data_IF_378357445986
#
_entry.id   IF_378357445986
#
_cell.length_a   1.000
_cell.length_b   1.000
_cell.length_c   1.000
_cell.angle_alpha   90.00
_cell.angle_beta   90.00
_cell.angle_gamma   90.00
#
_symmetry.space_group_name_H-M   'P 1'
#
loop_
_entity.id
_entity.type
_entity.pdbx_description
1 polymer ?
#
# COMPACT_ATOMS: atom_id res chain seq x y z
N UNK A 1 -59.08 43.97 -4.15
CA UNK A 1 -57.87 43.09 -5.18
C UNK A 1 -56.84 43.09 -4.07
N UNK A 2 -56.01 42.14 -3.59
CA UNK A 2 -55.21 41.57 -2.95
C UNK A 2 -53.33 42.35 -3.70
N UNK A 3 -52.87 42.80 -2.57
CA UNK A 3 -51.64 42.24 -2.83
C UNK A 3 -50.56 41.65 -4.00
N UNK A 4 -49.79 42.73 -4.02
CA UNK A 4 -47.80 42.06 -4.86
C UNK A 4 -46.42 42.64 -4.28
N UNK A 5 -46.09 41.38 -3.01
CA UNK A 5 -44.92 42.36 -2.02
C UNK A 5 -43.73 41.67 -3.20
N UNK A 6 -42.99 42.57 -3.16
CA UNK A 6 -41.39 42.90 -4.55
C UNK A 6 -40.41 42.20 -3.50
N UNK A 7 -40.05 40.78 -4.04
CA UNK A 7 -39.19 39.81 -3.28
C UNK A 7 -37.92 40.43 -3.11
N UNK A 8 -37.39 40.28 -1.78
CA UNK A 8 -36.31 40.56 -1.01
C UNK A 8 -35.05 39.27 -1.76
N UNK A 9 -34.11 39.64 -2.81
CA UNK A 9 -32.80 39.12 -2.82
C UNK A 9 -31.86 38.84 -1.57
N UNK A 10 -31.86 37.67 -0.89
CA UNK A 10 -30.79 37.34 -0.01
C UNK A 10 -29.44 36.54 -0.77
N UNK A 11 -28.67 37.48 -0.80
CA UNK A 11 -27.14 36.69 -1.05
C UNK A 11 -26.27 35.86 0.08
N UNK A 12 -26.78 34.89 0.21
CA UNK A 12 -26.59 33.51 0.95
C UNK A 12 -24.97 33.39 0.61
N UNK A 13 -23.72 33.93 1.60
CA UNK A 13 -22.59 33.86 1.05
C UNK A 13 -22.23 32.32 2.21
N UNK A 14 -22.01 31.05 1.23
CA UNK A 14 -21.74 29.59 1.73
C UNK A 14 -19.98 30.07 1.90
N UNK A 15 -19.71 29.96 3.30
CA UNK A 15 -18.34 29.81 3.72
C UNK A 15 -17.95 28.55 3.66
N UNK A 16 -17.11 27.75 2.35
CA UNK A 16 -16.75 26.98 2.69
C UNK A 16 -16.12 26.12 3.21
N UNK A 17 -16.54 25.56 4.81
CA UNK A 17 -15.60 24.98 5.27
C UNK A 17 -14.68 23.74 4.70
N UNK A 18 -13.34 23.97 4.32
CA UNK A 18 -12.30 22.90 3.49
C UNK A 18 -12.28 22.15 4.35
N UNK A 19 -12.54 20.73 5.23
CA UNK A 19 -12.10 19.73 6.12
C UNK A 19 -10.70 19.46 5.48
N UNK A 20 -9.53 19.44 5.63
CA UNK A 20 -8.79 18.77 5.45
C UNK A 20 -8.97 17.21 5.17
N UNK A 21 -8.85 16.64 3.90
CA UNK A 21 -8.65 15.38 3.46
C UNK A 21 -7.74 14.54 4.40
N UNK A 22 -8.12 13.87 5.09
CA UNK A 22 -6.75 13.08 6.05
C UNK A 22 -6.77 11.99 4.40
N UNK A 23 -6.24 11.85 4.25
CA UNK A 23 -5.74 11.22 2.76
C UNK A 23 -5.09 9.74 3.45
N UNK A 24 -5.42 8.68 3.86
CA UNK A 24 -5.33 7.67 4.09
C UNK A 24 -5.02 7.09 2.67
N UNK A 25 -3.77 6.74 2.10
CA UNK A 25 -3.57 6.20 0.92
C UNK A 25 -4.10 4.80 0.81
N UNK A 26 -4.92 5.13 0.41
CA UNK A 26 -6.43 3.71 0.17
C UNK A 26 -5.85 3.02 -1.71
N UNK A 27 -4.63 2.87 -1.38
CA UNK A 27 -3.73 2.31 -2.86
C UNK A 27 -5.06 1.13 -3.43
N UNK A 28 -5.47 0.43 -2.52
CA UNK A 28 -5.80 -0.95 -2.49
C UNK A 28 -7.30 -0.57 -3.09
N UNK A 29 -8.24 0.79 -2.93
CA UNK A 29 -9.48 1.14 -3.42
C UNK A 29 -8.99 1.68 -5.16
N UNK A 30 -7.78 1.88 -5.57
CA UNK A 30 -7.73 2.33 -6.97
C UNK A 30 -7.83 1.23 -7.79
N UNK A 31 -7.66 1.62 -9.14
CA UNK A 31 -7.74 0.82 -9.90
C UNK A 31 -6.05 -0.11 -10.29
N UNK A 32 -6.27 -1.52 -10.70
CA UNK A 32 -5.33 -2.06 -10.92
C UNK A 32 -4.92 -1.94 -12.20
N UNK A 33 -3.20 -1.61 -12.86
CA UNK A 33 -2.95 -1.38 -14.07
C UNK A 33 -2.17 -2.94 -14.57
N UNK A 34 -1.80 -3.13 -15.10
CA UNK A 34 -0.89 -4.46 -15.36
C UNK A 34 -0.27 -4.07 -17.32
N UNK A 35 1.07 -4.00 -16.94
CA UNK A 35 1.85 -3.53 -18.39
C UNK A 35 2.71 -4.63 -18.30
N UNK A 36 2.82 -5.17 -19.45
CA UNK A 36 4.06 -6.41 -20.32
C UNK A 36 4.35 -6.25 -21.40
N UNK A 37 5.63 -7.02 -21.86
CA UNK A 37 5.47 -7.61 -23.37
C UNK A 37 4.64 -8.24 -23.96
N UNK A 38 3.75 -9.12 -23.60
CA UNK A 38 3.07 -10.17 -24.04
C UNK A 38 2.25 -10.56 -22.91
N UNK A 39 1.26 -10.84 -23.47
CA UNK A 39 0.08 -11.59 -22.58
C UNK A 39 -0.83 -12.49 -23.43
N UNK A 40 -1.10 -13.54 -22.37
CA UNK A 40 -2.53 -14.74 -22.99
C UNK A 40 -2.96 -15.31 -22.09
N UNK A 41 -3.89 -15.37 -22.44
CA UNK A 41 -5.46 -15.71 -21.35
C UNK A 41 -5.70 -17.33 -22.10
N UNK A 42 -6.00 -18.01 -21.29
CA UNK A 42 -6.96 -18.99 -20.81
C UNK A 42 -8.44 -18.96 -20.40
N UNK A 43 -9.40 -18.49 -21.17
CA UNK A 43 -10.90 -18.16 -20.33
C UNK A 43 -11.07 -19.58 -19.57
N UNK A 44 -11.36 -20.57 -20.12
CA UNK A 44 -11.47 -22.08 -19.18
C UNK A 44 -11.02 -22.17 -18.42
N UNK A 45 -9.96 -21.42 -17.89
CA UNK A 45 -9.09 -21.77 -16.95
C UNK A 45 -9.29 -20.74 -16.33
N UNK A 46 -9.92 -19.31 -16.47
CA UNK A 46 -10.12 -18.18 -15.64
C UNK A 46 -8.25 -17.86 -15.51
N UNK A 47 -7.08 -17.77 -16.28
CA UNK A 47 -6.04 -17.82 -16.24
C UNK A 47 -5.38 -16.79 -17.11
N UNK A 48 -4.60 -15.78 -16.73
CA UNK A 48 -4.03 -14.89 -17.59
C UNK A 48 -2.35 -14.66 -17.29
N UNK A 49 -1.56 -14.74 -18.31
CA UNK A 49 -0.42 -14.86 -18.00
C UNK A 49 0.10 -14.03 -18.74
N UNK A 50 1.43 -12.56 -17.95
CA UNK A 50 1.49 -11.55 -18.49
C UNK A 50 3.29 -12.12 -18.30
N UNK A 51 3.99 -11.58 -19.66
CA UNK A 51 5.46 -12.00 -19.46
C UNK A 51 6.30 -10.99 -20.12
N UNK A 52 7.77 -10.86 -19.65
CA UNK A 52 8.45 -9.71 -20.01
C UNK A 52 8.37 -8.33 -19.89
N UNK A 53 9.12 -7.65 -18.17
CA UNK A 53 9.28 -6.53 -17.61
C UNK A 53 7.80 -6.31 -17.26
N UNK A 54 7.37 -7.06 -16.20
CA UNK A 54 6.00 -6.61 -15.90
C UNK A 54 5.62 -6.12 -14.57
N UNK A 55 4.86 -4.76 -14.92
CA UNK A 55 4.75 -4.04 -13.88
C UNK A 55 3.14 -3.89 -13.54
N UNK A 56 2.73 -3.97 -11.97
CA UNK A 56 1.83 -3.74 -11.75
C UNK A 56 1.62 -2.49 -10.79
N UNK A 57 0.23 -1.76 -10.92
CA UNK A 57 0.26 -0.66 -10.60
C UNK A 57 -1.07 -0.63 -9.91
N UNK A 58 -1.09 0.19 -8.55
CA UNK A 58 -2.23 0.29 -7.68
C UNK A 58 -2.17 1.89 -6.75
N UNK A 59 -2.79 2.83 -7.16
CA UNK A 59 -2.44 4.41 -6.42
C UNK A 59 -0.85 4.45 -6.35
N UNK A 60 0.01 4.59 -5.27
CA UNK A 60 1.36 4.60 -5.20
C UNK A 60 1.93 3.14 -4.79
N UNK A 61 1.17 1.67 -5.19
CA UNK A 61 1.90 0.89 -5.00
C UNK A 61 2.12 0.48 -6.25
N UNK A 62 3.42 0.00 -6.28
CA UNK A 62 4.41 -0.88 -7.50
C UNK A 62 4.92 -2.14 -7.53
N UNK A 63 4.26 -3.16 -7.89
CA UNK A 63 5.13 -4.69 -8.53
C UNK A 63 5.50 -4.82 -9.44
N UNK A 64 7.04 -4.88 -9.55
CA UNK A 64 8.16 -5.53 -10.47
C UNK A 64 8.02 -6.72 -10.62
N UNK A 65 8.23 -7.65 -11.77
CA UNK A 65 8.44 -9.08 -12.02
C UNK A 65 8.93 -9.24 -13.51
N UNK A 66 9.33 -10.42 -13.88
CA UNK A 66 9.64 -11.22 -14.77
C UNK A 66 8.35 -11.78 -15.50
N UNK A 67 7.78 -12.32 -14.69
CA UNK A 67 6.47 -13.06 -15.13
C UNK A 67 5.21 -12.53 -13.66
N UNK A 68 4.14 -12.14 -14.33
CA UNK A 68 2.60 -12.19 -13.80
C UNK A 68 1.79 -13.14 -14.53
N UNK A 69 1.27 -14.51 -13.29
CA UNK A 69 0.07 -14.89 -13.27
C UNK A 69 -1.06 -14.39 -12.55
N UNK A 70 -2.33 -14.15 -13.09
CA UNK A 70 -3.52 -13.54 -12.56
C UNK A 70 -4.63 -14.68 -13.08
N UNK A 71 -5.07 -15.17 -11.78
CA UNK A 71 -6.01 -16.52 -11.59
C UNK A 71 -6.97 -15.93 -10.79
N UNK A 72 -8.07 -16.66 -10.61
CA UNK A 72 -9.03 -16.53 -9.43
C UNK A 72 -8.96 -17.26 -8.00
N UNK A 73 -8.49 -16.75 -7.02
CA UNK A 73 -8.41 -17.70 -5.75
C UNK A 73 -9.63 -18.56 -5.57
N UNK A 74 -9.00 -19.63 -4.77
CA UNK A 74 -9.73 -21.04 -4.79
C UNK A 74 -10.93 -20.67 -4.46
N UNK A 75 -11.52 -19.84 -3.41
CA UNK A 75 -13.10 -19.68 -3.67
C UNK A 75 -13.79 -19.10 -4.86
N UNK A 76 -13.09 -18.37 -5.62
CA UNK A 76 -13.46 -18.15 -7.08
C UNK A 76 -14.23 -16.62 -6.93
N UNK A 77 -13.80 -15.93 -5.40
CA UNK A 77 -14.47 -14.78 -5.53
C UNK A 77 -13.29 -13.97 -5.80
N UNK A 78 -12.29 -13.81 -5.79
CA UNK A 78 -11.71 -12.62 -6.54
C UNK A 78 -10.47 -12.82 -7.26
N UNK A 79 -9.35 -12.27 -7.63
CA UNK A 79 -8.13 -12.19 -8.39
C UNK A 79 -6.92 -11.84 -7.31
N UNK A 80 -6.16 -13.05 -7.85
CA UNK A 80 -4.83 -13.14 -7.05
C UNK A 80 -4.00 -13.05 -8.21
N UNK A 81 -2.85 -12.31 -7.59
CA UNK A 81 -1.60 -11.56 -9.13
C UNK A 81 -0.57 -12.47 -8.40
N UNK A 82 0.00 -13.21 -9.29
CA UNK A 82 1.34 -14.13 -8.75
C UNK A 82 2.39 -13.46 -9.54
N UNK A 83 3.48 -12.92 -8.82
CA UNK A 83 4.63 -12.44 -9.54
C UNK A 83 5.92 -13.15 -9.14
N UNK A 84 6.54 -13.24 -9.95
CA UNK A 84 7.76 -13.94 -10.13
C UNK A 84 8.93 -13.36 -10.89
N UNK A 85 9.96 -13.31 -10.25
CA UNK A 85 11.28 -12.88 -10.16
C UNK A 85 12.42 -13.37 -10.25
N UNK A 86 13.63 -12.62 -9.93
CA UNK A 86 14.96 -12.86 -9.74
C UNK A 86 15.50 -11.68 -9.43
N UNK A 87 15.16 -10.84 -8.49
CA UNK A 87 13.91 -10.59 -7.50
C UNK A 87 12.44 -9.93 -7.94
N UNK A 88 11.02 -10.36 -7.67
CA UNK A 88 10.48 -9.73 -7.73
C UNK A 88 10.22 -8.78 -6.57
N UNK A 89 9.54 -7.40 -6.70
CA UNK A 89 9.67 -6.36 -6.12
C UNK A 89 8.49 -5.82 -5.88
N UNK A 90 8.63 -5.12 -4.57
CA UNK A 90 6.97 -4.36 -4.48
C UNK A 90 7.56 -3.25 -3.43
N UNK A 91 7.01 -1.62 -4.38
CA UNK A 91 7.18 -0.39 -3.87
C UNK A 91 5.90 0.28 -3.09
N UNK A 92 5.43 0.74 -2.17
CA UNK A 92 4.44 1.44 -1.41
C UNK A 92 4.51 2.86 -0.91
N UNK A 93 3.95 4.03 -0.86
CA UNK A 93 4.24 5.43 -0.32
C UNK A 93 3.52 5.30 0.72
N UNK A 94 4.04 5.21 1.99
CA UNK A 94 3.48 5.00 3.29
C UNK A 94 3.11 6.46 3.80
N UNK A 95 2.05 6.54 4.72
CA UNK A 95 1.40 7.81 4.82
C UNK A 95 2.37 9.13 5.38
N UNK A 96 3.59 8.46 5.72
CA UNK A 96 4.80 9.30 6.69
C UNK A 96 5.38 9.64 5.21
N UNK A 97 5.03 9.72 3.98
CA UNK A 97 5.77 10.20 2.74
C UNK A 97 6.97 9.53 2.28
N UNK A 98 7.35 8.31 3.29
CA UNK A 98 8.50 7.49 2.74
C UNK A 98 7.81 6.30 2.43
N UNK A 99 8.94 5.62 1.32
CA UNK A 99 8.80 4.10 0.39
C UNK A 99 8.81 3.62 1.58
N UNK A 100 7.83 2.12 1.39
CA UNK A 100 8.82 0.30 2.15
C UNK A 100 8.74 -0.05 0.92
N UNK A 101 9.55 -0.80 0.81
CA UNK A 101 10.19 -1.62 -0.59
C UNK A 101 10.21 -2.85 0.12
N UNK A 102 9.80 -3.73 -0.82
CA UNK A 102 9.92 -5.30 -0.73
C UNK A 102 10.31 -5.97 -1.61
N UNK A 103 11.27 -7.48 -1.63
CA UNK A 103 11.73 -7.96 -2.35
C UNK A 103 11.10 -9.32 -2.51
N UNK A 104 11.13 -10.41 -3.37
CA UNK A 104 11.06 -12.01 -2.96
C UNK A 104 11.19 -12.77 -4.05
N UNK A 105 11.07 -13.84 -4.12
CA UNK A 105 11.25 -15.14 -5.91
C UNK A 105 9.42 -14.61 -6.49
N UNK A 106 8.73 -15.00 -5.35
CA UNK A 106 7.51 -15.20 -5.63
C UNK A 106 6.89 -13.38 -4.81
N UNK A 107 6.06 -12.68 -5.86
CA UNK A 107 4.93 -11.81 -4.71
C UNK A 107 3.39 -11.95 -5.08
N UNK A 108 2.80 -13.21 -4.03
CA UNK A 108 1.29 -13.41 -4.67
C UNK A 108 0.29 -11.90 -3.77
N UNK A 109 -0.09 -11.40 -4.70
CA UNK A 109 -1.10 -10.13 -4.50
C UNK A 109 -2.58 -10.71 -4.36
N UNK A 110 -2.95 -10.60 -3.10
CA UNK A 110 -4.74 -11.04 -3.25
C UNK A 110 -5.37 -9.66 -3.13
N UNK A 111 -6.37 -9.35 -4.16
CA UNK A 111 -7.48 -8.55 -3.97
C UNK A 111 -7.82 -8.21 -2.86
N UNK A 112 -8.68 -9.33 -2.68
CA UNK A 112 -10.07 -9.22 -1.96
C UNK A 112 -9.53 -9.19 -0.07
N UNK A 113 -8.57 -9.83 -0.21
CA UNK A 113 -8.20 -9.52 1.17
C UNK A 113 -6.89 -8.93 1.56
N UNK A 114 -6.37 -7.64 0.47
CA UNK A 114 -5.86 -6.67 0.69
C UNK A 114 -4.39 -6.99 1.15
N UNK A 115 -4.16 -7.97 0.69
CA UNK A 115 -2.78 -8.86 1.40
C UNK A 115 -1.92 -9.51 0.21
N UNK A 116 -0.41 -8.86 0.49
CA UNK A 116 1.01 -9.41 -0.08
C UNK A 116 1.37 -10.58 0.93
N UNK A 117 1.45 -11.55 0.01
CA UNK A 117 2.55 -12.91 0.43
C UNK A 117 4.03 -12.99 -0.40
N UNK A 118 4.91 -12.81 0.35
CA UNK A 118 6.21 -12.38 -0.17
C UNK A 118 7.16 -13.80 -0.17
N UNK A 119 7.62 -14.61 -0.95
CA UNK A 119 7.89 -15.88 -0.45
C UNK A 119 9.29 -16.16 -1.17
N UNK A 120 10.22 -16.71 -0.73
CA UNK A 120 12.00 -16.94 -0.93
C UNK A 120 12.63 -15.39 -0.64
N UNK A 121 13.50 -15.86 -0.21
CA UNK A 121 14.62 -14.16 0.21
C UNK A 121 13.29 -13.67 0.47
N UNK A 122 12.60 -13.62 1.23
CA UNK A 122 11.90 -12.03 1.27
C UNK A 122 12.46 -11.44 2.12
N UNK A 123 11.99 -9.88 1.93
CA UNK A 123 12.83 -9.01 2.80
C UNK A 123 11.85 -8.00 2.22
N UNK A 124 11.42 -7.28 3.71
CA UNK A 124 10.98 -5.24 3.98
C UNK A 124 12.26 -5.08 4.32
N UNK A 125 12.09 -3.64 3.77
CA UNK A 125 12.47 -2.36 4.01
C UNK A 125 11.59 -1.18 4.68
N UNK A 126 11.75 -0.49 4.91
CA UNK A 126 11.80 1.05 5.47
C UNK A 126 12.57 2.05 6.22
N UNK A 127 12.95 2.70 5.27
CA UNK A 127 13.50 3.99 6.17
C UNK A 127 14.81 3.36 6.83
N UNK A 128 15.03 2.22 6.48
CA UNK A 128 16.68 1.47 7.37
C UNK A 128 16.18 0.66 8.16
N UNK A 129 15.05 0.30 8.79
CA UNK A 129 14.79 -0.55 9.42
C UNK A 129 14.16 -2.08 8.11
N UNK A 130 14.63 -3.35 8.58
CA UNK A 130 14.72 -4.29 8.08
C UNK A 130 14.28 -5.42 8.60
N UNK A 131 13.32 -6.36 7.27
CA UNK A 131 12.72 -7.41 7.77
C UNK A 131 13.31 -8.51 6.94
N UNK A 132 13.89 -9.71 7.00
CA UNK A 132 14.10 -10.81 6.36
C UNK A 132 13.65 -12.11 6.95
N UNK A 133 13.24 -13.04 5.60
CA UNK A 133 12.89 -14.72 6.12
C UNK A 133 11.96 -15.11 5.03
N UNK A 134 11.82 -16.25 5.27
CA UNK A 134 11.40 -17.09 4.33
C UNK A 134 10.39 -17.23 3.49
N UNK A 135 9.58 -15.91 4.35
CA UNK A 135 7.90 -15.48 3.82
C UNK A 135 7.56 -14.42 4.95
N UNK A 136 7.36 -13.38 3.92
CA UNK A 136 6.67 -12.19 4.70
C UNK A 136 5.27 -12.08 4.02
N UNK A 137 4.11 -11.80 5.25
CA UNK A 137 2.88 -11.27 5.15
C UNK A 137 2.81 -10.30 5.48
N UNK A 138 2.33 -9.22 4.70
CA UNK A 138 1.72 -7.81 4.68
C UNK A 138 0.03 -7.73 4.61
N UNK A 139 -0.53 -7.39 5.29
CA UNK A 139 -1.90 -7.16 5.06
C UNK A 139 -2.28 -5.71 5.30
N UNK A 140 -2.42 -4.69 3.96
CA UNK A 140 -2.64 -3.40 3.35
C UNK A 140 -3.62 -2.75 5.01
N UNK A 141 -4.73 -3.09 4.65
CA UNK A 141 -5.91 -2.72 5.29
C UNK A 141 -5.64 -2.20 7.19
N UNK A 142 -5.09 -3.74 7.26
CA UNK A 142 -4.88 -3.34 8.46
C UNK A 142 -3.32 -3.25 9.20
N UNK A 143 -2.61 -3.02 8.24
CA UNK A 143 -1.01 -2.60 8.04
C UNK A 143 -0.39 -3.43 8.96
N UNK A 144 -0.72 -5.09 9.14
CA UNK A 144 0.07 -6.18 9.58
C UNK A 144 0.99 -6.81 8.85
N UNK A 145 1.94 -6.63 9.37
CA UNK A 145 3.35 -7.75 9.26
C UNK A 145 3.60 -9.00 10.18
N UNK A 146 3.74 -10.22 9.26
CA UNK A 146 4.10 -11.16 9.92
C UNK A 146 4.97 -11.65 9.10
N UNK A 147 6.25 -12.09 9.33
CA UNK A 147 7.27 -12.48 9.12
C UNK A 147 7.31 -14.24 9.89
N UNK A 148 7.85 -14.89 8.10
CA UNK A 148 8.22 -16.48 9.29
C UNK A 148 9.28 -16.52 8.63
N UNK A 149 9.95 -18.10 9.54
CA UNK A 149 11.52 -18.78 8.83
C UNK A 149 11.18 -20.14 8.02
N UNK A 150 12.19 -20.53 7.76
CA UNK A 150 11.56 -21.83 6.72
C UNK A 150 11.42 -22.93 7.89
N UNK A 151 10.13 -23.78 8.21
CA UNK A 151 10.10 -24.97 7.91
C UNK A 151 10.78 -26.11 8.38
N UNK A 152 11.78 -25.62 6.84
CA UNK A 152 12.56 -27.21 6.24
C UNK A 152 13.89 -26.76 6.69
N UNK A 153 14.25 -25.54 7.05
CA UNK A 153 15.88 -25.26 7.11
C UNK A 153 15.54 -24.48 8.16
N UNK A 154 17.20 -23.97 8.82
CA UNK A 154 17.33 -23.73 10.28
C UNK A 154 17.59 -21.79 9.88
N UNK A 155 16.56 -21.13 8.53
CA UNK A 155 16.76 -20.08 8.26
C UNK A 155 15.37 -19.40 9.39
N UNK A 156 16.03 -18.30 9.68
CA UNK A 156 15.32 -17.20 10.86
C UNK A 156 14.61 -16.47 9.95
N UNK A 157 14.00 -15.74 11.15
CA UNK A 157 13.24 -14.28 10.56
C UNK A 157 14.81 -13.15 11.18
N UNK A 158 15.31 -12.10 10.65
CA UNK A 158 16.07 -11.10 11.15
C UNK A 158 15.42 -9.93 11.07
N UNK A 159 15.10 -9.06 12.25
CA UNK A 159 14.74 -7.75 11.87
C UNK A 159 16.26 -6.73 12.50
N UNK A 160 16.37 -5.83 11.64
CA UNK A 160 17.13 -4.68 12.03
C UNK A 160 16.18 -3.75 12.27
N UNK A 161 16.47 -2.62 13.31
CA UNK A 161 15.95 -2.01 13.80
C UNK A 161 17.18 -0.90 13.68
N UNK A 162 16.84 0.59 13.23
CA UNK A 162 17.78 1.43 13.36
C UNK A 162 17.21 2.67 14.43
N UNK A 163 18.55 2.65 15.62
CA UNK A 163 17.88 3.38 16.60
C UNK A 163 17.41 4.66 16.74
N UNK A 164 17.47 5.48 15.31
CA UNK A 164 16.94 6.77 15.42
C UNK A 164 15.74 6.95 14.90
N UNK A 165 15.12 5.82 15.22
CA UNK A 165 13.76 6.70 14.08
C UNK A 165 12.98 5.49 14.54
N UNK A 166 12.79 5.13 15.61
CA UNK A 166 11.44 5.01 16.78
C UNK A 166 10.31 6.12 17.09
N UNK A 167 10.69 6.91 16.48
CA UNK A 167 10.08 8.96 16.76
C UNK A 167 9.72 8.91 15.53
N UNK A 168 8.41 8.20 15.27
CA UNK A 168 7.04 9.39 14.06
C UNK A 168 5.95 8.94 14.92
N UNK A 169 5.91 9.49 16.05
CA UNK A 169 4.83 9.47 16.81
C UNK A 169 4.46 10.77 18.30
N UNK A 170 4.45 11.76 17.62
CA UNK A 170 4.20 13.20 18.46
C UNK A 170 5.97 13.53 19.00
N UNK A 171 5.71 14.76 18.11
CA UNK A 171 6.28 15.87 18.89
C UNK A 171 6.01 17.38 18.08
N UNK A 172 5.05 17.51 18.88
CA UNK A 172 4.37 19.30 18.87
C UNK A 172 5.50 19.80 20.20
N UNK A 173 6.38 20.50 19.31
CA UNK A 173 7.47 21.61 20.30
C UNK A 173 6.68 22.30 21.62
N UNK A 174 6.79 22.03 22.92
CA UNK A 174 6.24 22.62 23.94
C UNK A 174 6.56 23.86 23.86
N UNK A 175 4.80 24.59 23.71
CA UNK A 175 5.03 26.04 23.45
C UNK A 175 5.43 26.77 24.51
N UNK A 176 7.30 26.95 24.90
CA UNK A 176 7.70 27.99 25.55
C UNK A 176 6.60 28.80 26.59
N UNK A 177 6.27 29.14 27.04
CA UNK A 177 5.74 30.46 27.60
C UNK A 177 6.14 31.08 27.66
N UNK A 178 6.34 32.44 26.65
CA UNK A 178 6.67 33.63 27.33
C UNK A 178 6.05 34.20 28.13
N UNK A 179 6.29 34.41 29.13
CA UNK A 179 5.88 35.91 30.24
C UNK A 179 6.17 36.78 29.75
N UNK A 180 5.76 37.55 29.26
CA UNK A 180 6.57 38.89 28.78
C UNK A 180 5.93 39.58 30.42
N UNK A 181 6.24 39.78 31.29
CA UNK A 181 6.12 41.10 32.18
C UNK A 181 6.48 41.82 31.38
N UNK A 182 5.50 42.98 31.16
CA UNK A 182 5.57 44.20 30.88
C UNK A 182 4.34 45.28 31.33
N UNK A 183 4.05 45.87 32.82
CA UNK A 183 4.16 47.14 32.95
C UNK A 183 2.70 47.80 32.27
#
# INVERSE_FOLDING_TARGET
MLNEIKRAVVFAVAFGLSIPALATSADYLQEVKIRSNTQSADINKSLIIFDGDVVVKQGSMEIKANRLTAQTNEDKTAKVLIATGQPATYTQMMENGLPANASANEIRYDIASNTLVMEGEATLEQTGNKVTGHQIRYNMETQRIIAEGSENSDERVITILQPQQLDHGDKTPPQEQQQSEEK
#
